data_IF_289772939041
#
_entry.id   IF_289772939041
#
_cell.length_a   1.000
_cell.length_b   1.000
_cell.length_c   1.000
_cell.angle_alpha   90.00
_cell.angle_beta   90.00
_cell.angle_gamma   90.00
#
_symmetry.space_group_name_H-M   'P 1'
#
loop_
_entity.id
_entity.type
_entity.pdbx_description
1 polymer ?
#
# COMPACT_ATOMS: atom_id res chain seq x y z
N UNK A 1 -18.47 8.86 -8.31
CA UNK A 1 -17.64 9.79 -7.65
C UNK A 1 -17.69 9.77 -6.17
N UNK A 2 -18.14 8.57 -5.63
CA UNK A 2 -17.84 8.13 -4.24
C UNK A 2 -16.83 7.28 -3.56
N UNK A 3 -15.85 6.42 -4.92
CA UNK A 3 -15.61 5.58 -4.67
C UNK A 3 -13.33 6.22 -4.85
N UNK A 4 -13.18 6.83 -4.48
CA UNK A 4 -12.19 7.87 -4.63
C UNK A 4 -11.55 8.14 -2.97
N UNK A 5 -12.70 7.76 -2.14
CA UNK A 5 -12.22 8.70 -0.47
C UNK A 5 -11.74 7.96 0.54
N UNK A 6 -12.33 6.47 -0.07
CA UNK A 6 -11.67 4.95 1.13
C UNK A 6 -10.20 4.54 0.38
N UNK A 7 -9.17 5.95 -0.17
CA UNK A 7 -8.21 4.81 -0.09
C UNK A 7 -7.17 4.27 0.62
N UNK A 8 -7.69 2.80 0.95
CA UNK A 8 -7.30 2.21 1.69
C UNK A 8 -5.15 2.02 1.77
N UNK A 9 -4.81 2.34 2.82
CA UNK A 9 -3.23 2.31 2.01
C UNK A 9 -2.61 1.10 2.95
N UNK A 10 -2.20 0.41 1.80
CA UNK A 10 -2.04 -1.27 1.96
C UNK A 10 -0.49 -1.43 2.13
N UNK A 11 0.19 -1.96 3.47
CA UNK A 11 1.41 -2.06 3.35
C UNK A 11 1.73 -3.11 3.86
N UNK A 12 3.14 -3.75 4.10
CA UNK A 12 4.19 -4.70 4.27
C UNK A 12 3.75 -5.55 5.93
N UNK A 13 3.57 -6.41 6.14
CA UNK A 13 3.47 -6.52 7.73
C UNK A 13 5.03 -6.62 8.46
N UNK A 14 5.03 -5.45 9.51
CA UNK A 14 6.34 -4.93 9.83
C UNK A 14 6.00 -5.09 11.12
N UNK A 15 6.53 -5.73 12.42
CA UNK A 15 5.76 -5.16 13.89
C UNK A 15 6.53 -4.24 14.63
N UNK A 16 8.37 -3.60 14.37
CA UNK A 16 8.79 -3.18 14.61
C UNK A 16 9.03 -1.99 13.96
N UNK A 17 8.51 -1.36 12.73
CA UNK A 17 9.09 -0.49 11.91
C UNK A 17 8.13 0.39 12.04
N UNK A 18 8.48 1.89 12.27
CA UNK A 18 7.71 2.69 12.84
C UNK A 18 7.54 3.68 10.95
N UNK A 19 8.26 3.38 10.18
CA UNK A 19 8.08 3.55 9.26
C UNK A 19 8.22 2.01 7.82
N UNK A 20 6.66 1.76 7.11
CA UNK A 20 6.50 0.91 6.76
C UNK A 20 6.70 1.06 5.03
N UNK A 21 6.73 0.25 4.34
CA UNK A 21 7.11 0.38 2.72
C UNK A 21 5.36 0.23 1.92
N UNK A 22 4.72 0.87 1.62
CA UNK A 22 3.56 0.91 0.71
C UNK A 22 3.58 -0.05 -0.35
N UNK A 23 2.75 -0.91 -0.40
CA UNK A 23 2.32 -2.25 -1.57
C UNK A 23 1.36 -1.17 -2.16
N UNK A 24 1.35 -1.09 -3.11
CA UNK A 24 0.09 -1.13 -4.51
C UNK A 24 -1.04 -1.92 -5.04
N UNK A 25 -0.26 -3.23 -4.76
CA UNK A 25 -1.12 -4.95 -4.77
C UNK A 25 -0.75 -5.73 -3.74
N UNK A 26 -1.87 -6.59 -4.06
CA UNK A 26 -2.00 -7.48 -2.61
C UNK A 26 -1.18 -8.91 -3.09
N UNK A 27 -0.58 -9.69 -2.46
CA UNK A 27 0.71 -10.16 -2.74
C UNK A 27 0.13 -11.98 -2.33
N UNK A 28 -0.16 -12.81 -3.12
CA UNK A 28 -0.72 -14.01 -2.90
C UNK A 28 0.15 -14.62 -1.63
N UNK A 29 -0.66 -14.94 -0.56
CA UNK A 29 0.15 -15.50 0.74
C UNK A 29 1.29 -14.78 1.65
N UNK A 30 1.09 -13.31 1.59
CA UNK A 30 1.50 -12.61 1.94
C UNK A 30 0.73 -11.57 3.16
N UNK A 31 0.48 -11.85 4.48
CA UNK A 31 0.10 -10.56 5.42
C UNK A 31 0.40 -8.80 5.11
N UNK A 32 -0.64 -8.09 4.47
CA UNK A 32 -0.75 -6.71 4.52
C UNK A 32 -1.65 -6.31 5.72
N UNK A 33 -1.26 -4.99 6.02
CA UNK A 33 -1.88 -4.31 6.76
C UNK A 33 -2.49 -2.70 6.24
N UNK A 34 -3.72 -2.83 5.75
CA UNK A 34 -4.51 -1.87 5.67
C UNK A 34 -4.94 -1.16 7.18
N UNK A 35 -4.06 0.29 6.44
CA UNK A 35 -4.76 1.85 7.29
C UNK A 35 -5.84 2.40 6.64
N UNK A 36 -7.00 2.72 7.55
CA UNK A 36 -7.71 3.54 6.90
C UNK A 36 -8.16 4.66 8.13
N UNK A 37 -8.45 5.74 7.81
CA UNK A 37 -9.43 6.36 9.09
C UNK A 37 -10.76 6.20 8.73
N UNK A 38 -11.22 5.78 10.08
CA UNK A 38 -12.74 5.29 10.54
C UNK A 38 -12.56 5.57 12.06
N UNK A 39 -13.85 5.29 12.66
CA UNK A 39 -14.77 4.67 13.86
C UNK A 39 -13.56 4.05 14.92
N UNK A 40 -12.55 4.40 15.75
CA UNK A 40 -11.85 3.09 16.56
C UNK A 40 -12.89 2.24 16.92
N UNK A 41 -13.02 0.80 16.64
CA UNK A 41 -13.97 -0.37 17.60
C UNK A 41 -12.99 -0.43 18.64
N UNK A 42 -13.73 -0.59 19.95
CA UNK A 42 -13.52 -1.69 21.20
C UNK A 42 -14.19 -2.84 21.29
N UNK A 43 -14.09 -3.58 21.26
CA UNK A 43 -12.66 -4.48 21.32
C UNK A 43 -12.01 -4.74 20.10
N UNK A 44 -10.48 -5.49 19.84
CA UNK A 44 -9.98 -5.77 18.43
C UNK A 44 -10.85 -6.74 18.17
N UNK A 45 -11.46 -6.53 16.69
CA UNK A 45 -12.55 -6.98 16.07
C UNK A 45 -11.83 -7.90 14.66
N UNK A 46 -12.36 -9.16 14.30
CA UNK A 46 -12.01 -9.59 13.06
C UNK A 46 -12.87 -8.77 12.07
N UNK A 47 -11.72 -8.64 11.11
CA UNK A 47 -12.53 -7.41 9.74
C UNK A 47 -12.02 -8.23 8.54
N UNK A 48 -13.40 -8.39 7.42
CA UNK A 48 -13.36 -9.21 6.56
C UNK A 48 -13.63 -7.60 5.76
N UNK A 49 -12.61 -7.52 4.23
CA UNK A 49 -12.83 -7.07 3.01
C UNK A 49 -13.84 -7.53 1.98
N UNK A 50 -14.75 -7.23 1.24
CA UNK A 50 -15.18 -8.11 0.46
C UNK A 50 -15.11 -6.85 -1.30
N UNK A 51 -14.91 -7.65 -2.15
CA UNK A 51 -14.77 -6.80 -3.18
C UNK A 51 -16.33 -6.67 -3.95
N UNK A 52 -16.84 -5.69 -4.42
CA UNK A 52 -18.04 -6.00 -5.29
C UNK A 52 -18.08 -5.86 -6.53
N UNK A 53 -18.29 -6.79 -7.23
CA UNK A 53 -18.76 -6.58 -8.95
C UNK A 53 -20.01 -6.14 -9.25
N UNK A 54 -20.17 -5.45 -10.40
CA UNK A 54 -20.81 -4.77 -10.99
C UNK A 54 -22.20 -5.92 -10.96
N UNK A 55 -22.15 -6.38 -10.95
CA UNK A 55 -23.26 -7.92 -11.12
C UNK A 55 -23.91 -8.16 -9.61
N UNK A 56 -23.56 -7.15 -8.67
CA UNK A 56 -24.08 -7.06 -7.28
C UNK A 56 -23.37 -8.38 -6.42
N UNK A 57 -22.42 -9.01 -7.20
CA UNK A 57 -21.67 -9.95 -6.14
C UNK A 57 -20.83 -9.74 -5.56
N UNK A 58 -20.79 -10.15 -3.93
CA UNK A 58 -19.83 -9.56 -3.10
C UNK A 58 -18.39 -11.30 -2.62
N UNK A 59 -17.21 -10.94 -3.41
CA UNK A 59 -16.15 -11.44 -3.49
C UNK A 59 -15.42 -11.62 -1.91
N UNK A 60 -15.74 -12.09 -0.98
CA UNK A 60 -14.75 -12.25 -0.16
C UNK A 60 -13.11 -12.26 -0.63
N UNK A 61 -12.32 -11.03 -0.34
CA UNK A 61 -10.86 -11.07 -0.52
C UNK A 61 -10.17 -11.18 0.66
N UNK A 62 -10.40 -10.30 1.66
CA UNK A 62 -9.62 -9.98 2.86
C UNK A 62 -10.02 -10.99 3.74
N UNK A 63 -9.88 -11.81 4.65
CA UNK A 63 -9.75 -12.03 6.18
C UNK A 63 -8.42 -11.56 7.12
N UNK A 64 -8.63 -10.60 7.93
CA UNK A 64 -7.92 -10.51 9.14
C UNK A 64 -8.98 -10.16 10.34
N UNK A 65 -7.52 -9.51 11.27
CA UNK A 65 -7.78 -8.59 12.92
C UNK A 65 -7.47 -7.08 12.52
N UNK A 66 -8.69 -6.60 13.21
CA UNK A 66 -7.59 -5.18 13.76
C UNK A 66 -7.00 -5.46 14.20
N UNK A 67 -5.58 -4.52 13.63
CA UNK A 67 -4.25 -4.15 14.59
C UNK A 67 -4.64 -3.39 15.27
N UNK A 68 -3.41 -3.19 17.09
CA UNK A 68 -3.80 -1.88 17.56
C UNK A 68 -3.82 -0.92 16.72
N UNK A 69 -4.57 0.38 17.14
CA UNK A 69 -4.79 2.06 16.59
C UNK A 69 -3.54 2.51 17.42
N UNK A 70 -3.23 2.84 16.04
CA UNK A 70 -1.55 3.26 16.30
C UNK A 70 -1.29 4.62 15.16
N UNK A 71 -1.62 5.62 15.56
CA UNK A 71 -1.30 6.74 14.53
C UNK A 71 0.06 7.47 14.24
N UNK A 72 0.83 7.02 14.68
CA UNK A 72 2.89 7.05 14.48
C UNK A 72 3.47 6.15 13.76
N UNK A 73 2.39 5.58 12.77
CA UNK A 73 2.86 4.36 11.94
C UNK A 73 2.89 5.06 10.29
N UNK A 74 4.05 5.30 9.79
CA UNK A 74 4.00 5.92 8.77
C UNK A 74 4.42 5.43 7.67
N UNK A 75 3.70 5.41 6.63
CA UNK A 75 3.64 4.93 5.26
C UNK A 75 3.96 5.23 4.27
N UNK A 76 5.34 4.51 3.44
CA UNK A 76 6.12 5.52 2.39
C UNK A 76 5.92 5.14 1.23
N UNK A 77 5.44 5.78 0.56
CA UNK A 77 5.39 5.60 -1.15
C UNK A 77 6.26 5.87 -1.62
N UNK A 78 7.26 4.98 -2.38
CA UNK A 78 8.59 4.79 -3.24
C UNK A 78 7.93 4.93 -4.68
N UNK A 79 8.53 6.10 -5.56
CA UNK A 79 8.41 6.00 -6.94
C UNK A 79 10.08 6.11 -7.57
N UNK A 80 10.04 5.09 -8.76
CA UNK A 80 11.16 4.72 -9.23
C UNK A 80 10.88 5.43 -10.12
N UNK A 81 12.17 6.16 -10.50
CA UNK A 81 12.55 7.05 -11.69
C UNK A 81 13.31 6.13 -12.86
N UNK A 82 13.04 5.42 -13.93
CA UNK A 82 13.76 5.14 -15.08
C UNK A 82 14.55 6.40 -16.02
N UNK A 83 15.41 5.93 -15.80
CA UNK A 83 16.50 6.74 -17.79
C UNK A 83 16.68 6.20 -18.47
N UNK A 84 17.23 6.20 -19.68
CA UNK A 84 17.88 5.71 -20.45
C UNK A 84 19.66 5.92 -20.76
N UNK A 85 20.85 5.42 -20.26
CA UNK A 85 22.50 6.19 -20.39
C UNK A 85 22.05 6.50 -21.53
N UNK A 86 22.84 7.13 -22.13
CA UNK A 86 23.23 7.54 -23.44
C UNK A 86 24.75 7.94 -24.00
N UNK A 87 25.59 8.09 -22.76
CA UNK A 87 26.66 8.76 -22.83
C UNK A 87 27.48 8.00 -21.82
N UNK A 88 28.60 6.74 -21.78
CA UNK A 88 29.02 6.22 -20.69
C UNK A 88 30.65 6.93 -20.86
N UNK A 89 30.94 7.52 -20.00
CA UNK A 89 32.79 7.52 -19.85
C UNK A 89 33.05 6.73 -18.20
N UNK A 90 34.61 6.68 -18.71
CA UNK A 90 35.17 5.63 -17.31
C UNK A 90 34.59 6.15 -16.21
N UNK A 91 34.34 7.52 -15.65
CA UNK A 91 33.74 7.62 -14.32
C UNK A 91 31.99 8.44 -14.18
N UNK A 92 31.53 8.57 -15.85
CA UNK A 92 30.36 9.38 -15.33
C UNK A 92 29.80 8.65 -16.94
N UNK A 93 27.93 8.74 -16.51
CA UNK A 93 26.77 8.51 -17.70
C UNK A 93 26.26 9.88 -17.73
N UNK A 94 25.82 10.02 -18.36
CA UNK A 94 24.67 11.00 -18.97
C UNK A 94 23.30 9.95 -19.07
N UNK A 95 22.26 10.29 -18.41
CA UNK A 95 20.93 9.52 -18.79
C UNK A 95 20.32 10.50 -19.30
N UNK A 96 19.35 9.79 -20.21
CA UNK A 96 18.25 10.72 -20.94
C UNK A 96 16.89 9.90 -20.32
N UNK A 97 15.85 10.87 -20.33
CA UNK A 97 14.71 10.77 -20.33
C UNK A 97 14.12 10.43 -18.68
N UNK A 98 15.01 10.93 -17.56
CA UNK A 98 14.83 10.87 -16.42
C UNK A 98 14.28 12.27 -16.08
N UNK A 99 14.29 13.45 -16.68
CA UNK A 99 13.88 14.74 -16.41
C UNK A 99 13.45 15.40 -17.73
N UNK A 100 12.84 16.50 -18.04
CA UNK A 100 12.69 17.33 -18.77
C UNK A 100 12.37 18.96 -18.22
#
# INVERSE_FOLDING_TARGET
NFDEDHQEMMNDYADDLQSIKFERFFRPRQTLVATCFGSIPYPLASALAFKQFPDGRQELVVTGSLLSVNHDRIILKRLVLSGHSFKIHKRLSVTRYMFF
#
